data_IF_505609043321
#
_entry.id   IF_505609043321
#
_cell.length_a   1.000
_cell.length_b   1.000
_cell.length_c   1.000
_cell.angle_alpha   90.00
_cell.angle_beta   90.00
_cell.angle_gamma   90.00
#
_symmetry.space_group_name_H-M   'P 1'
#
loop_
_entity.id
_entity.type
_entity.pdbx_description
1 polymer ?
#
# COMPACT_ATOMS: atom_id res chain seq x y z
N UNK A 1 11.80 62.65 41.95
CA UNK A 1 10.86 61.93 41.92
C UNK A 1 10.35 61.20 41.03
N UNK A 2 11.25 59.90 40.57
CA UNK A 2 10.93 58.96 39.34
C UNK A 2 10.20 57.57 39.45
N UNK A 3 8.82 58.00 38.84
CA UNK A 3 7.95 57.15 39.34
C UNK A 3 7.87 55.50 37.58
N UNK A 4 8.93 54.73 37.91
CA UNK A 4 8.69 53.38 37.69
C UNK A 4 7.44 52.71 37.05
N UNK A 5 7.05 52.74 36.02
CA UNK A 5 6.19 52.55 35.56
C UNK A 5 6.27 51.03 35.26
N UNK A 6 5.74 49.92 35.61
CA UNK A 6 6.28 48.40 35.15
C UNK A 6 5.46 48.23 34.41
N UNK A 7 5.58 47.54 33.50
CA UNK A 7 4.40 47.08 32.21
C UNK A 7 5.23 45.64 32.20
N UNK A 8 3.75 44.89 33.04
CA UNK A 8 3.91 43.87 32.76
C UNK A 8 3.15 43.28 31.57
N UNK A 9 3.88 42.84 30.67
CA UNK A 9 3.86 41.89 29.46
C UNK A 9 3.45 40.55 30.02
N UNK A 10 1.98 40.51 29.73
CA UNK A 10 0.95 39.55 30.14
C UNK A 10 1.52 38.64 28.74
N UNK A 11 2.36 37.88 28.29
CA UNK A 11 2.37 36.94 27.21
C UNK A 11 1.38 36.15 27.15
N UNK A 12 0.03 36.36 26.33
CA UNK A 12 -0.71 35.74 26.18
C UNK A 12 -0.68 34.53 25.05
N UNK A 13 -0.05 33.48 25.73
CA UNK A 13 0.11 32.38 25.17
C UNK A 13 -1.07 31.75 24.40
N UNK A 14 -1.79 32.04 23.21
CA UNK A 14 -2.56 31.60 22.74
C UNK A 14 -2.08 29.64 22.70
N UNK A 15 -2.99 29.38 23.65
CA UNK A 15 -2.69 27.94 23.23
C UNK A 15 -3.46 27.99 23.02
N UNK A 16 -3.51 27.59 21.61
CA UNK A 16 -4.42 26.36 20.69
C UNK A 16 -4.85 25.07 21.52
N UNK A 17 -5.69 24.61 22.26
CA UNK A 17 -6.18 23.55 22.74
C UNK A 17 -7.20 22.95 21.68
N UNK A 18 -6.52 23.04 20.43
CA UNK A 18 -7.04 21.88 19.86
C UNK A 18 -6.92 20.42 20.16
N UNK A 19 -7.66 19.87 19.75
CA UNK A 19 -7.62 18.19 20.21
C UNK A 19 -6.92 17.77 18.93
N UNK A 20 -5.46 16.97 19.32
CA UNK A 20 -4.51 16.59 18.35
C UNK A 20 -5.92 15.75 17.32
N UNK A 21 -5.28 16.05 16.38
CA UNK A 21 -6.66 15.10 15.18
C UNK A 21 -5.78 14.04 15.01
N UNK A 22 -6.85 12.79 15.03
CA UNK A 22 -6.50 11.33 14.84
C UNK A 22 -5.67 11.38 13.13
N UNK A 23 -5.26 10.49 12.91
CA UNK A 23 -4.05 10.00 11.51
C UNK A 23 -4.77 8.67 11.13
N UNK A 24 -4.90 8.55 10.32
CA UNK A 24 -5.49 6.72 9.61
C UNK A 24 -4.84 6.88 8.02
N UNK A 25 -3.72 6.39 7.91
CA UNK A 25 -3.09 6.07 6.23
C UNK A 25 -3.34 4.79 5.79
N UNK A 26 -3.89 4.50 4.74
CA UNK A 26 -4.36 3.30 3.81
C UNK A 26 -3.72 3.74 3.15
N UNK A 27 -2.73 2.73 2.56
CA UNK A 27 -1.76 2.50 1.46
C UNK A 27 -2.28 0.99 0.91
N UNK A 28 -2.61 1.20 -0.24
CA UNK A 28 -2.64 -0.08 -1.09
C UNK A 28 -1.17 -0.19 -1.82
N UNK A 29 -0.37 -1.23 -2.48
CA UNK A 29 -0.08 -1.39 -3.28
C UNK A 29 0.38 -2.25 -4.53
N UNK A 30 0.19 -1.11 -5.79
CA UNK A 30 0.65 -1.25 -6.90
C UNK A 30 -0.90 -1.15 -7.85
N UNK A 31 -1.53 -0.23 -6.70
CA UNK A 31 -2.92 0.14 -7.36
C UNK A 31 -3.06 1.49 -8.29
N UNK A 32 -4.06 0.58 -9.25
CA UNK A 32 -3.88 1.42 -10.84
C UNK A 32 -5.14 2.80 -10.49
N UNK A 33 -4.64 3.98 -10.64
CA UNK A 33 -5.72 5.40 -10.59
C UNK A 33 -6.71 5.19 -11.21
N UNK A 34 -6.57 4.29 -12.56
CA UNK A 34 -7.71 4.30 -13.25
C UNK A 34 -8.74 3.27 -12.72
N UNK A 35 -8.45 2.69 -11.83
CA UNK A 35 -9.71 1.76 -11.23
C UNK A 35 -10.33 2.72 -10.44
N UNK A 36 -9.84 3.57 -9.79
CA UNK A 36 -10.72 4.67 -8.83
C UNK A 36 -11.75 5.68 -9.69
N UNK A 37 -12.92 5.44 -8.97
CA UNK A 37 -13.92 6.03 -9.66
C UNK A 37 -13.79 7.66 -9.70
N UNK A 38 -13.05 8.27 -8.57
CA UNK A 38 -13.30 9.82 -8.21
C UNK A 38 -12.08 10.26 -9.14
N UNK A 39 -11.11 9.43 -9.57
CA UNK A 39 -10.03 9.97 -10.52
C UNK A 39 -10.42 9.75 -12.26
N UNK A 40 -11.30 9.48 -12.84
CA UNK A 40 -11.87 9.21 -14.10
C UNK A 40 -12.11 10.79 -14.28
N UNK A 41 -13.16 11.37 -13.37
CA UNK A 41 -13.40 12.84 -14.58
C UNK A 41 -12.20 13.90 -14.55
N UNK A 42 -11.22 13.42 -14.26
CA UNK A 42 -9.66 14.27 -13.73
C UNK A 42 -9.02 13.37 -15.54
N UNK A 43 -8.94 12.98 -15.92
CA UNK A 43 -8.22 12.15 -17.33
C UNK A 43 -9.45 12.37 -18.66
N UNK A 44 -8.44 12.32 -19.43
CA UNK A 44 -9.07 12.27 -21.30
C UNK A 44 -9.56 10.70 -21.07
N UNK A 45 -11.06 10.70 -21.95
CA UNK A 45 -11.62 9.54 -21.92
C UNK A 45 -11.11 8.57 -22.57
N UNK A 46 -10.04 8.88 -23.19
CA UNK A 46 -8.78 7.48 -23.93
C UNK A 46 -8.18 6.43 -22.38
N UNK A 47 -7.56 7.72 -21.60
CA UNK A 47 -7.27 7.11 -20.29
C UNK A 47 -8.25 6.46 -19.12
N UNK A 48 -9.28 7.17 -19.20
CA UNK A 48 -10.27 6.92 -18.54
C UNK A 48 -11.07 5.35 -18.68
N UNK A 49 -10.97 5.23 -19.84
CA UNK A 49 -11.82 4.29 -20.63
C UNK A 49 -10.93 3.12 -21.57
N UNK A 50 -10.01 3.24 -20.71
CA UNK A 50 -8.74 2.43 -21.93
C UNK A 50 -9.37 0.70 -21.92
N UNK A 51 -9.65 0.39 -20.68
CA UNK A 51 -10.32 -1.10 -21.28
C UNK A 51 -11.97 -0.80 -21.81
N UNK A 52 -12.11 0.05 -21.88
CA UNK A 52 -13.49 -0.25 -22.97
C UNK A 52 -14.34 1.12 -22.19
N UNK A 53 -15.42 1.72 -22.76
CA UNK A 53 -16.38 2.64 -21.90
C UNK A 53 -17.61 1.35 -20.79
N UNK A 54 -17.72 0.30 -21.23
CA UNK A 54 -18.54 -0.35 -20.15
C UNK A 54 -17.90 -1.17 -19.26
N UNK A 55 -16.22 -1.00 -19.45
CA UNK A 55 -15.56 -1.50 -18.13
C UNK A 55 -14.84 -0.82 -17.58
N UNK A 56 -15.78 -0.81 -15.94
CA UNK A 56 -15.57 0.25 -15.28
C UNK A 56 -15.24 -0.60 -13.88
N UNK A 57 -14.39 -0.56 -13.09
CA UNK A 57 -14.24 -1.21 -11.94
C UNK A 57 -14.80 0.18 -11.01
N UNK A 58 -15.78 -0.36 -9.91
CA UNK A 58 -16.62 0.82 -9.01
C UNK A 58 -15.73 1.19 -7.64
N UNK A 59 -15.43 1.77 -6.95
CA UNK A 59 -15.13 2.37 -5.78
C UNK A 59 -15.61 3.05 -4.64
N UNK A 60 -16.92 2.66 -4.64
CA UNK A 60 -17.99 3.55 -3.92
C UNK A 60 -17.29 4.47 -2.69
N UNK A 61 -16.84 3.51 -1.70
CA UNK A 61 -16.46 3.38 -0.40
C UNK A 61 -15.20 4.57 -0.27
N UNK A 62 -14.09 4.54 -1.88
CA UNK A 62 -13.32 5.47 -1.64
C UNK A 62 -13.49 6.87 -2.52
N UNK A 63 -14.48 6.76 -3.18
CA UNK A 63 -15.15 7.40 -3.92
C UNK A 63 -16.10 8.63 -2.85
N UNK A 64 -16.68 8.15 -1.86
CA UNK A 64 -17.18 8.72 -1.24
C UNK A 64 -15.93 9.69 -0.56
N UNK A 65 -15.21 8.82 0.08
CA UNK A 65 -13.98 9.58 0.75
C UNK A 65 -13.39 11.12 -0.18
N UNK A 66 -13.24 10.64 -1.13
CA UNK A 66 -12.96 11.87 -2.08
C UNK A 66 -13.51 12.96 -2.72
N UNK A 67 -14.96 12.26 -2.19
CA UNK A 67 -16.36 13.36 -2.27
C UNK A 67 -16.30 14.30 -1.14
N UNK A 68 -15.42 14.03 -0.01
CA UNK A 68 -15.60 14.58 0.93
C UNK A 68 -14.72 15.46 1.56
N UNK A 69 -13.78 15.23 1.28
CA UNK A 69 -11.85 15.22 1.05
C UNK A 69 -11.47 16.17 -0.41
N UNK A 70 -10.29 15.92 0.06
CA UNK A 70 -9.19 16.23 -0.92
C UNK A 70 -8.40 14.95 -2.01
N UNK A 71 -9.23 15.52 -3.63
CA UNK A 71 -8.45 14.57 -4.67
C UNK A 71 -6.99 15.32 -4.68
N UNK A 72 -5.95 14.80 -4.73
CA UNK A 72 -4.57 14.78 -5.04
C UNK A 72 -4.11 14.42 -6.63
N UNK A 73 -4.53 14.87 -7.65
CA UNK A 73 -3.88 14.78 -8.93
C UNK A 73 -2.91 14.28 -9.40
N UNK A 74 -2.00 15.39 -9.15
CA UNK A 74 -0.62 15.10 -9.00
C UNK A 74 0.14 15.04 -8.04
N UNK A 75 -0.18 13.85 -7.55
CA UNK A 75 0.43 13.06 -6.41
C UNK A 75 1.60 11.85 -7.04
N UNK A 76 2.50 11.76 -6.99
CA UNK A 76 3.79 11.14 -7.74
C UNK A 76 4.74 10.38 -6.62
N UNK A 77 5.06 9.45 -6.54
CA UNK A 77 5.37 8.38 -5.82
C UNK A 77 7.29 8.71 -6.25
N UNK A 78 7.91 8.73 -5.28
CA UNK A 78 9.36 9.33 -5.02
C UNK A 78 10.10 8.22 -5.85
N UNK A 79 9.72 6.59 -5.85
CA UNK A 79 10.38 5.76 -6.50
C UNK A 79 8.76 5.13 -7.14
N UNK A 80 8.56 4.32 -8.86
CA UNK A 80 7.91 2.89 -8.50
C UNK A 80 8.31 1.31 -8.61
N UNK A 81 9.02 1.64 -7.10
CA UNK A 81 9.43 0.16 -6.79
C UNK A 81 9.53 0.19 -5.28
N UNK A 82 8.76 -0.74 -4.46
CA UNK A 82 7.96 -0.67 -3.31
C UNK A 82 8.96 0.04 -2.51
N UNK A 83 10.17 -0.75 -1.88
CA UNK A 83 10.81 -0.59 -1.00
C UNK A 83 11.66 1.00 -0.80
N UNK A 84 11.85 1.49 -2.12
CA UNK A 84 12.27 2.90 -2.13
C UNK A 84 11.19 3.62 -2.10
N UNK A 85 10.35 3.67 -2.30
CA UNK A 85 8.92 4.30 -1.91
C UNK A 85 8.38 4.49 -1.21
N UNK A 86 8.18 3.41 -0.15
CA UNK A 86 7.97 3.12 1.22
C UNK A 86 9.09 3.62 2.25
N UNK A 87 10.11 3.70 2.00
CA UNK A 87 11.15 4.57 2.78
C UNK A 87 10.78 6.02 2.75
N UNK A 88 11.01 6.30 1.12
CA UNK A 88 10.54 8.04 1.04
C UNK A 88 9.39 8.21 1.52
N UNK A 89 8.47 7.32 2.26
CA UNK A 89 7.35 7.89 2.85
C UNK A 89 6.98 8.08 3.62
N UNK A 90 7.70 7.10 4.41
CA UNK A 90 7.84 6.95 6.30
C UNK A 90 9.15 8.33 6.43
N UNK A 91 9.68 8.44 5.78
CA UNK A 91 10.97 9.48 6.12
C UNK A 91 10.81 10.98 5.80
N UNK A 92 10.24 10.99 4.44
CA UNK A 92 10.01 12.22 3.61
C UNK A 92 10.90 12.54 3.19
N UNK A 93 12.16 11.83 3.06
CA UNK A 93 13.54 12.22 2.14
C UNK A 93 13.26 10.99 0.76
N UNK A 94 14.05 11.59 -0.53
CA UNK A 94 14.65 10.90 -1.54
C UNK A 94 15.49 9.38 -1.21
N UNK A 95 14.72 8.01 -1.84
CA UNK A 95 15.09 6.89 -1.74
C UNK A 95 16.68 6.66 -1.28
N UNK A 96 17.78 7.51 -2.34
CA UNK A 96 18.94 7.41 -2.28
C UNK A 96 19.29 7.62 -0.52
N UNK A 97 18.45 8.66 -0.16
CA UNK A 97 19.12 9.30 1.48
C UNK A 97 18.43 8.11 2.64
N UNK A 98 17.57 7.55 2.37
CA UNK A 98 16.97 6.17 2.97
C UNK A 98 18.36 5.15 3.57
N UNK A 99 18.67 4.67 2.79
CA UNK A 99 19.44 3.35 2.75
C UNK A 99 18.98 2.24 1.63
N UNK A 100 17.41 2.58 1.55
CA UNK A 100 16.99 1.67 0.73
C UNK A 100 16.48 2.21 -0.90
N UNK A 101 17.66 2.65 -1.46
CA UNK A 101 17.28 2.79 -2.97
C UNK A 101 16.33 1.99 -4.14
N UNK A 102 16.72 0.40 -3.75
CA UNK A 102 15.90 -0.64 -4.01
C UNK A 102 15.50 -1.62 -3.34
N UNK A 103 14.86 -2.88 -4.06
CA UNK A 103 13.86 -3.57 -3.05
C UNK A 103 15.26 -4.15 -2.49
N UNK A 104 14.23 -4.70 -1.07
CA UNK A 104 15.56 -5.99 0.37
C UNK A 104 16.32 -4.98 0.49
N UNK A 105 16.73 -3.80 0.70
CA UNK A 105 17.60 -3.21 1.45
C UNK A 105 16.86 -2.32 2.58
N UNK A 106 17.01 -2.37 4.40
CA UNK A 106 16.77 -2.02 5.05
C UNK A 106 16.59 -0.73 5.19
N UNK A 107 16.33 -0.04 5.74
CA UNK A 107 15.65 1.36 6.25
C UNK A 107 17.01 1.36 7.13
N UNK A 108 17.91 2.90 7.22
CA UNK A 108 19.18 3.38 7.42
C UNK A 108 18.71 3.46 8.93
N UNK A 109 19.27 2.61 10.21
CA UNK A 109 18.64 3.18 11.41
C UNK A 109 19.03 4.91 11.93
N UNK A 110 19.76 5.22 11.37
CA UNK A 110 19.60 7.04 11.50
C UNK A 110 18.34 7.85 10.78
N UNK A 111 17.61 7.20 10.57
CA UNK A 111 16.43 7.67 9.63
C UNK A 111 15.72 7.40 10.86
N UNK A 112 14.82 8.67 10.55
CA UNK A 112 13.34 8.96 11.78
C UNK A 112 12.22 9.14 11.08
N UNK A 113 11.78 8.33 11.83
CA UNK A 113 10.50 8.06 10.46
C UNK A 113 9.28 8.75 11.31
N UNK A 114 8.05 9.51 10.21
CA UNK A 114 6.81 10.32 10.54
C UNK A 114 6.51 9.35 12.28
N UNK A 115 5.99 8.44 12.08
CA UNK A 115 5.62 7.48 13.21
C UNK A 115 6.51 7.93 14.65
N UNK A 116 7.13 8.03 14.17
CA UNK A 116 8.72 8.30 15.55
C UNK A 116 8.30 9.65 16.43
N UNK A 117 8.13 10.74 15.27
CA UNK A 117 7.95 12.03 15.54
C UNK A 117 6.70 12.24 16.44
N UNK A 118 5.46 11.34 15.96
CA UNK A 118 3.99 11.19 16.55
C UNK A 118 4.25 10.69 17.84
N UNK A 119 4.74 9.74 17.98
CA UNK A 119 4.69 8.89 18.70
C UNK A 119 5.71 9.50 20.18
N UNK A 120 6.31 10.31 20.17
CA UNK A 120 7.35 11.59 21.10
C UNK A 120 6.13 12.62 21.17
N UNK A 121 5.12 12.96 20.19
CA UNK A 121 4.08 13.74 20.92
C UNK A 121 3.07 13.29 21.38
N UNK A 122 2.98 11.59 21.75
CA UNK A 122 2.13 11.50 22.77
C UNK A 122 0.87 10.40 21.93
N UNK A 123 1.13 10.44 20.59
CA UNK A 123 0.54 9.60 19.77
C UNK A 123 0.67 7.94 20.03
N UNK A 124 -0.22 7.55 20.08
CA UNK A 124 -0.65 5.95 20.10
C UNK A 124 -0.61 5.61 18.34
N UNK A 125 0.37 4.80 18.52
CA UNK A 125 1.14 4.70 16.59
C UNK A 125 1.20 3.23 16.84
N UNK A 126 0.44 2.87 15.43
CA UNK A 126 0.33 1.59 15.19
C UNK A 126 0.52 1.47 13.43
N UNK A 127 1.28 0.04 13.17
CA UNK A 127 1.22 -0.14 12.09
C UNK A 127 0.83 -1.19 11.33
N UNK A 128 0.06 -2.06 10.18
CA UNK A 128 -0.68 -3.03 10.31
C UNK A 128 0.01 -3.25 8.95
N UNK A 129 -0.05 -4.34 7.97
CA UNK A 129 -0.08 -4.88 7.03
C UNK A 129 1.95 -4.75 6.64
N UNK A 130 2.11 -4.83 4.91
CA UNK A 130 3.27 -5.09 4.26
C UNK A 130 4.20 -3.27 4.59
N UNK A 131 5.20 -3.78 5.46
CA UNK A 131 6.41 -2.72 5.74
C UNK A 131 7.55 -2.74 4.17
N UNK A 132 8.15 -3.84 4.26
CA UNK A 132 8.79 -4.12 3.53
C UNK A 132 10.31 -3.05 3.50
N UNK A 133 10.91 -2.91 4.76
CA UNK A 133 11.67 -1.86 5.10
C UNK A 133 12.51 -2.37 6.31
N UNK A 134 12.92 -4.06 6.35
CA UNK A 134 13.67 -4.65 7.20
C UNK A 134 14.22 -5.94 6.80
N UNK A 135 15.03 -5.72 5.06
CA UNK A 135 15.47 -6.52 4.83
C UNK A 135 14.73 -8.10 4.61
N UNK A 136 15.55 -8.80 4.33
CA UNK A 136 15.20 -10.20 3.68
C UNK A 136 13.98 -10.62 4.36
N UNK A 137 13.60 -10.47 5.93
CA UNK A 137 12.68 -11.21 6.30
C UNK A 137 11.88 -11.60 5.51
N UNK A 138 10.76 -12.87 5.67
CA UNK A 138 9.67 -13.05 5.06
C UNK A 138 9.42 -13.91 5.23
N UNK A 139 7.93 -13.92 6.08
CA UNK A 139 6.83 -12.75 6.11
C UNK A 139 7.59 -12.10 7.13
N UNK A 140 7.98 -11.61 8.41
CA UNK A 140 9.12 -11.46 8.70
C UNK A 140 8.17 -10.73 9.54
N UNK A 141 7.09 -10.87 10.73
CA UNK A 141 6.05 -10.92 11.36
C UNK A 141 6.82 -9.59 12.39
N UNK A 142 5.92 -8.64 12.61
CA UNK A 142 6.23 -7.78 14.33
C UNK A 142 8.37 -7.68 14.25
N UNK A 143 8.93 -6.88 13.02
CA UNK A 143 10.24 -6.36 13.29
C UNK A 143 10.54 -5.86 14.60
N UNK A 144 11.85 -6.38 15.28
CA UNK A 144 12.37 -5.95 16.51
C UNK A 144 12.64 -4.44 16.33
N UNK A 145 13.24 -3.91 15.38
CA UNK A 145 12.96 -2.55 15.14
C UNK A 145 11.49 -2.05 14.68
N UNK A 146 11.04 -1.63 15.72
CA UNK A 146 9.82 -1.00 15.78
C UNK A 146 9.46 0.99 14.54
N UNK A 147 10.33 1.07 14.26
CA UNK A 147 10.22 2.10 13.32
C UNK A 147 9.42 3.45 13.88
N UNK A 148 9.23 3.57 15.11
CA UNK A 148 8.23 4.48 15.97
C UNK A 148 7.11 3.99 16.10
N UNK A 149 6.73 2.58 15.67
CA UNK A 149 5.32 2.34 15.66
C UNK A 149 5.43 1.81 17.09
N UNK A 150 4.67 2.17 18.65
CA UNK A 150 4.22 1.17 19.71
C UNK A 150 3.69 -0.15 19.27
N UNK A 151 2.58 -0.04 18.46
CA UNK A 151 2.05 -1.61 18.13
C UNK A 151 2.54 -1.95 16.66
N UNK A 152 3.11 -3.31 16.45
CA UNK A 152 3.25 -3.24 15.33
C UNK A 152 2.93 -5.09 14.94
N UNK A 153 2.46 -5.44 15.82
CA UNK A 153 2.35 -6.68 16.05
C UNK A 153 1.82 -7.39 14.39
N UNK A 154 1.10 -6.86 13.80
CA UNK A 154 0.36 -6.84 12.48
C UNK A 154 0.64 -6.76 11.48
N UNK A 155 2.22 -5.87 11.49
CA UNK A 155 2.98 -5.29 10.92
C UNK A 155 4.15 -7.01 9.73
N UNK A 156 3.98 -6.98 8.69
CA UNK A 156 4.91 -8.02 8.25
C UNK A 156 5.96 -7.47 7.23
N UNK A 157 6.97 -7.77 7.15
CA UNK A 157 8.14 -7.14 6.02
C UNK A 157 7.78 -7.49 4.86
N UNK A 158 7.77 -8.57 4.20
CA UNK A 158 7.69 -8.76 3.08
C UNK A 158 6.76 -10.07 2.70
N UNK A 159 6.16 -9.89 1.14
CA UNK A 159 5.48 -10.88 0.73
C UNK A 159 3.96 -10.52 0.48
N UNK A 160 3.41 -10.95 -0.45
CA UNK A 160 1.93 -10.55 -1.27
C UNK A 160 0.59 -11.85 -0.49
N UNK A 161 0.59 -11.85 0.76
CA UNK A 161 0.08 -13.24 1.08
C UNK A 161 -1.68 -13.13 0.99
N UNK A 162 -2.12 -13.98 1.00
CA UNK A 162 -3.76 -13.84 0.67
C UNK A 162 -4.25 -14.59 1.77
N UNK A 163 -3.41 -15.08 2.78
CA UNK A 163 -4.65 -15.62 3.84
C UNK A 163 -3.78 -15.95 4.80
N UNK A 164 -4.29 -15.19 5.89
CA UNK A 164 -4.16 -15.22 6.64
C UNK A 164 -4.40 -15.60 8.38
N UNK A 165 -4.08 -16.62 9.05
CA UNK A 165 -4.54 -16.66 10.64
C UNK A 165 -3.90 -16.16 11.54
N UNK A 166 -4.58 -16.30 13.17
CA UNK A 166 -3.71 -15.53 14.57
C UNK A 166 -3.88 -17.57 14.84
N UNK A 167 -2.75 -17.22 15.61
CA UNK A 167 -2.35 -18.61 16.53
C UNK A 167 -1.90 -18.62 17.47
N UNK A 168 -1.30 -19.03 18.56
CA UNK A 168 -1.15 -18.83 19.81
C UNK A 168 0.33 -17.99 19.57
N UNK A 169 1.37 -18.26 19.05
CA UNK A 169 2.53 -17.60 18.72
C UNK A 169 2.31 -16.41 17.92
N UNK A 170 1.15 -15.89 17.42
CA UNK A 170 0.86 -14.51 17.04
C UNK A 170 0.52 -14.59 15.40
N UNK A 171 0.30 -13.85 14.59
CA UNK A 171 -0.03 -13.53 13.09
C UNK A 171 0.69 -14.55 12.32
N UNK A 172 0.10 -15.35 11.24
CA UNK A 172 0.37 -16.51 10.09
C UNK A 172 0.11 -15.76 9.16
N UNK A 173 0.57 -16.65 7.93
CA UNK A 173 0.08 -17.09 6.24
C UNK A 173 -0.41 -18.48 6.53
N UNK A 174 -2.02 -18.34 6.55
CA UNK A 174 -2.83 -19.55 6.23
C UNK A 174 -2.40 -20.28 5.32
N UNK A 175 -2.13 -19.75 3.86
CA UNK A 175 -1.91 -20.58 2.72
C UNK A 175 -0.87 -21.28 2.96
N UNK A 176 -0.58 -22.21 2.95
CA UNK A 176 1.29 -23.24 3.35
C UNK A 176 0.95 -23.91 2.33
N UNK A 177 2.12 -24.61 1.44
CA UNK A 177 2.76 -25.86 1.17
C UNK A 177 4.21 -26.48 1.29
N UNK A 178 3.79 -27.75 2.10
CA UNK A 178 4.76 -28.64 2.35
C UNK A 178 5.63 -27.36 3.89
N UNK A 179 4.66 -27.15 4.65
CA UNK A 179 4.79 -25.96 5.89
C UNK A 179 5.32 -25.05 5.52
N UNK A 180 5.57 -24.38 4.05
CA UNK A 180 6.02 -23.08 3.67
C UNK A 180 4.91 -22.50 3.31
N UNK A 181 5.11 -21.03 3.52
CA UNK A 181 3.76 -19.68 3.45
C UNK A 181 3.72 -19.51 1.76
N UNK A 182 2.92 -19.41 0.84
CA UNK A 182 2.56 -19.97 -0.51
C UNK A 182 1.42 -18.18 -0.40
N UNK A 183 1.97 -17.88 -1.57
CA UNK A 183 1.20 -16.84 -2.40
C UNK A 183 -0.67 -16.92 -2.49
N UNK A 184 -0.53 -18.54 -2.67
CA UNK A 184 -2.27 -18.83 -2.95
C UNK A 184 -3.16 -18.42 -1.85
N UNK A 185 -4.13 -18.40 -2.68
CA UNK A 185 -5.66 -17.74 -1.55
C UNK A 185 -5.91 -19.24 -0.46
N UNK A 186 -5.90 -20.59 -0.88
CA UNK A 186 -5.80 -21.56 -0.30
C UNK A 186 -7.76 -21.50 0.00
N UNK A 187 -7.87 -21.95 1.29
CA UNK A 187 -9.60 -21.86 1.72
C UNK A 187 -9.71 -20.13 2.30
N UNK A 188 -9.62 -19.21 2.21
CA UNK A 188 -9.43 -17.94 2.64
C UNK A 188 -10.92 -17.55 2.54
N UNK A 189 -11.36 -17.22 3.43
CA UNK A 189 -12.90 -16.75 3.20
C UNK A 189 -12.71 -14.76 4.16
N UNK A 190 -14.22 -14.26 4.49
CA UNK A 190 -14.04 -12.80 5.02
C UNK A 190 -13.36 -12.45 6.23
N UNK A 191 -12.68 -13.64 7.02
CA UNK A 191 -12.22 -13.52 7.90
C UNK A 191 -10.72 -13.91 8.03
N UNK A 192 -10.56 -14.50 7.08
CA UNK A 192 -8.59 -14.88 6.81
C UNK A 192 -7.95 -14.52 5.78
N UNK A 193 -8.57 -13.78 4.65
CA UNK A 193 -8.48 -13.04 3.12
C UNK A 193 -7.61 -11.60 3.84
N UNK A 194 -6.51 -11.73 3.49
CA UNK A 194 -5.33 -10.55 3.87
C UNK A 194 -5.69 -9.32 4.24
N UNK A 195 -6.62 -8.75 2.86
CA UNK A 195 -6.95 -7.61 3.31
C UNK A 195 -8.52 -7.32 4.39
N UNK A 196 -9.35 -8.64 4.38
CA UNK A 196 -10.04 -8.18 5.36
C UNK A 196 -9.71 -8.83 7.15
N UNK A 197 -8.96 -9.36 6.64
CA UNK A 197 -7.83 -9.51 8.01
C UNK A 197 -6.92 -8.39 9.04
N UNK A 198 -6.73 -7.44 7.65
CA UNK A 198 -5.65 -6.91 8.44
C UNK A 198 -6.83 -5.49 8.47
N UNK A 199 -7.90 -5.36 8.25
CA UNK A 199 -9.08 -4.36 8.21
C UNK A 199 -9.67 -5.06 9.68
N UNK A 200 -10.06 -6.06 9.59
CA UNK A 200 -10.54 -6.55 11.41
C UNK A 200 -9.77 -6.02 12.27
N UNK A 201 -8.15 -6.24 12.50
CA UNK A 201 -7.33 -5.85 13.14
C UNK A 201 -7.16 -4.74 13.43
N UNK A 202 -7.20 -3.55 12.41
CA UNK A 202 -7.01 -2.15 12.64
C UNK A 202 -8.42 -1.95 13.45
N UNK A 203 -9.63 -1.97 12.83
CA UNK A 203 -10.59 -1.76 13.87
C UNK A 203 -10.69 -2.15 15.06
N UNK A 204 -10.49 -3.48 15.56
CA UNK A 204 -9.37 -3.35 16.97
C UNK A 204 -8.47 -2.73 17.89
N UNK A 205 -7.80 -2.56 16.77
CA UNK A 205 -6.73 -1.12 17.51
C UNK A 205 -7.59 0.15 17.73
N UNK A 206 -8.28 0.46 16.57
CA UNK A 206 -9.19 1.90 16.57
C UNK A 206 -9.91 2.30 17.88
N UNK A 207 -10.69 0.96 17.95
CA UNK A 207 -11.21 0.90 19.18
C UNK A 207 -10.50 0.91 20.73
N UNK A 208 -10.04 -0.12 20.78
CA UNK A 208 -8.26 0.07 21.69
C UNK A 208 -8.37 1.67 22.23
N UNK A 209 -7.84 2.39 21.26
CA UNK A 209 -6.84 3.78 21.19
C UNK A 209 -7.97 4.99 20.30
N UNK A 210 -9.50 4.86 20.83
CA UNK A 210 -10.24 6.26 20.51
C UNK A 210 -10.46 7.20 21.56
N UNK A 211 -10.11 7.01 22.24
CA UNK A 211 -10.07 7.60 23.72
C UNK A 211 -8.72 8.90 23.37
N UNK A 212 -7.59 8.73 22.72
CA UNK A 212 -6.45 9.22 22.73
C UNK A 212 -5.63 9.58 21.27
N UNK A 213 -4.77 10.57 20.94
CA UNK A 213 -4.39 11.35 20.07
C UNK A 213 -4.02 9.45 19.13
N UNK A 214 -4.40 8.99 18.12
CA UNK A 214 -3.46 8.31 17.16
C UNK A 214 -3.07 8.41 16.19
N UNK A 215 -2.40 7.56 15.56
CA UNK A 215 -1.73 7.50 13.98
C UNK A 215 -1.54 5.78 13.66
N UNK A 216 -2.11 5.52 12.77
CA UNK A 216 -2.18 4.44 12.35
C UNK A 216 -1.95 4.13 10.43
N UNK A 217 -0.92 3.24 10.42
CA UNK A 217 -1.18 2.96 8.97
C UNK A 217 -1.44 1.87 9.15
N UNK A 218 -1.89 1.55 7.88
CA UNK A 218 -2.96 0.23 7.02
C UNK A 218 -1.89 0.17 5.79
N UNK A 219 -1.57 -1.13 5.86
CA UNK A 219 -0.58 -1.01 4.54
C UNK A 219 -1.22 -2.13 3.91
N UNK A 220 -2.27 -2.16 2.60
CA UNK A 220 -2.48 -3.38 2.13
C UNK A 220 -1.79 -4.11 1.20
N UNK A 221 -1.49 -5.36 1.11
CA UNK A 221 -0.67 -5.67 -0.28
C UNK A 221 -1.57 -5.76 -1.16
N UNK A 222 -2.61 -5.90 -1.53
CA UNK A 222 -3.47 -5.70 -2.44
C UNK A 222 -3.62 -4.81 -3.20
N UNK A 223 -3.78 -4.13 -4.34
CA UNK A 223 -3.90 -5.21 -5.38
C UNK A 223 -2.86 -5.58 -6.13
N UNK A 224 -1.55 -5.72 -5.60
CA UNK A 224 -0.37 -6.66 -5.94
C UNK A 224 -0.58 -7.74 -6.50
N UNK A 225 0.12 -8.22 -7.60
CA UNK A 225 -0.36 -9.52 -7.56
C UNK A 225 0.39 -10.66 -6.68
N UNK A 226 -0.10 -11.90 -6.66
CA UNK A 226 -0.89 -12.69 -7.70
C UNK A 226 -2.30 -11.72 -7.47
N UNK A 227 -2.94 -11.65 -8.17
CA UNK A 227 -4.38 -10.52 -8.50
C UNK A 227 -5.75 -12.10 -8.07
N UNK A 228 -5.43 -12.85 -7.02
CA UNK A 228 -6.42 -13.27 -6.75
C UNK A 228 -7.06 -13.10 -5.35
N UNK A 229 -8.73 -13.25 -5.22
CA UNK A 229 -9.34 -13.05 -4.77
C UNK A 229 -10.21 -13.73 -4.25
N UNK A 230 -10.89 -13.78 -2.65
CA UNK A 230 -12.05 -14.59 -2.30
C UNK A 230 -13.30 -14.10 -3.27
N UNK A 231 -14.33 -15.01 -2.53
CA UNK A 231 -15.73 -14.52 -3.60
C UNK A 231 -16.72 -14.18 -2.04
N UNK A 232 -17.34 -13.11 -2.83
CA UNK A 232 -17.83 -13.34 -3.92
C UNK A 232 -17.09 -12.52 -5.24
N UNK A 233 -15.99 -11.62 -4.32
CA UNK A 233 -14.88 -10.81 -5.87
C UNK A 233 -14.42 -11.39 -6.93
N UNK A 234 -14.22 -12.65 -6.64
CA UNK A 234 -13.42 -13.31 -7.45
C UNK A 234 -14.50 -13.42 -9.07
N UNK A 235 -15.14 -13.35 -9.06
CA UNK A 235 -15.76 -13.50 -10.23
C UNK A 235 -17.30 -12.28 -10.34
N UNK A 236 -16.59 -11.45 -9.77
CA UNK A 236 -18.05 -9.83 -9.96
C UNK A 236 -17.55 -9.39 -11.42
N UNK A 237 -16.51 -9.52 -12.22
CA UNK A 237 -16.43 -8.64 -13.15
C UNK A 237 -15.66 -9.64 -14.30
N UNK A 238 -16.39 -11.41 -14.10
CA UNK A 238 -16.46 -12.43 -15.27
C UNK A 238 -17.49 -11.81 -16.16
N UNK A 239 -18.34 -10.80 -16.04
CA UNK A 239 -18.98 -10.35 -17.52
C UNK A 239 -18.35 -9.05 -18.24
N UNK A 240 -17.66 -8.75 -17.82
CA UNK A 240 -16.92 -7.72 -18.62
C UNK A 240 -15.72 -7.88 -19.44
N UNK A 241 -16.10 -7.75 -20.56
CA UNK A 241 -15.46 -7.55 -21.98
C UNK A 241 -14.09 -6.71 -22.25
N UNK A 242 -12.87 -7.26 -21.78
CA UNK A 242 -11.61 -6.24 -21.68
C UNK A 242 -11.37 -6.08 -23.10
N UNK A 243 -11.14 -4.75 -23.50
CA UNK A 243 -10.44 -4.26 -23.99
C UNK A 243 -9.00 -3.88 -24.11
N UNK A 244 -8.24 -4.88 -25.38
CA UNK A 244 -6.60 -4.42 -25.06
C UNK A 244 -6.32 -3.15 -25.18
N UNK A 245 -5.35 -2.78 -24.17
CA UNK A 245 -4.77 -1.50 -24.00
C UNK A 245 -3.82 -1.40 -25.27
N UNK A 246 -3.58 -0.07 -25.71
CA UNK A 246 -2.55 0.22 -26.97
C UNK A 246 -1.13 -0.24 -26.65
N UNK A 247 -1.18 -0.03 -25.12
CA UNK A 247 0.27 -0.44 -24.62
C UNK A 247 0.79 -1.67 -24.85
N UNK A 248 -0.34 -2.59 -25.19
CA UNK A 248 -0.06 -3.86 -25.22
C UNK A 248 0.43 -4.46 -26.92
N UNK A 249 -0.16 -3.50 -27.35
CA UNK A 249 0.32 -3.66 -29.00
C UNK A 249 1.66 -3.18 -28.94
N UNK A 250 1.76 -2.52 -28.69
CA UNK A 250 3.51 -1.72 -28.61
C UNK A 250 4.82 -2.98 -28.16
N UNK A 251 4.31 -3.66 -27.16
CA UNK A 251 4.97 -4.29 -26.25
C UNK A 251 5.06 -5.84 -27.25
N UNK A 252 4.00 -6.11 -27.88
CA UNK A 252 3.99 -7.20 -28.82
C UNK A 252 4.93 -7.11 -30.04
N UNK A 253 4.40 -5.96 -30.34
CA UNK A 253 5.53 -5.12 -31.96
C UNK A 253 6.98 -5.78 -31.15
N UNK A 254 7.10 -5.39 -30.20
CA UNK A 254 8.51 -4.95 -29.46
C UNK A 254 9.25 -6.37 -29.72
N UNK A 255 8.00 -7.39 -28.87
CA UNK A 255 8.99 -8.56 -28.83
C UNK A 255 8.91 -9.08 -30.20
N UNK A 256 8.38 -9.24 -31.14
CA UNK A 256 8.40 -9.28 -32.46
C UNK A 256 9.93 -8.88 -33.11
N UNK A 257 10.28 -7.40 -33.06
CA UNK A 257 11.76 -7.34 -33.39
C UNK A 257 12.61 -7.23 -32.73
N UNK A 258 12.68 -7.94 -31.43
CA UNK A 258 13.64 -8.90 -30.49
C UNK A 258 14.25 -7.07 -29.81
N UNK A 259 14.73 -6.32 -29.39
CA UNK A 259 15.43 -5.40 -29.39
C UNK A 259 16.39 -6.07 -28.24
N UNK A 260 17.72 -5.55 -28.58
CA UNK A 260 18.71 -6.09 -27.50
C UNK A 260 18.87 -6.33 -26.27
N UNK A 261 17.86 -5.72 -25.37
CA UNK A 261 17.84 -5.82 -23.74
C UNK A 261 16.66 -6.91 -23.95
N UNK A 262 16.16 -7.50 -24.66
CA UNK A 262 15.41 -8.82 -24.83
C UNK A 262 15.90 -10.17 -24.36
N UNK A 263 17.31 -9.95 -24.88
CA UNK A 263 18.49 -11.20 -25.26
C UNK A 263 19.33 -11.08 -23.19
N UNK A 264 18.92 -9.94 -22.47
CA UNK A 264 19.31 -9.88 -21.31
C UNK A 264 18.54 -10.97 -20.08
N UNK A 265 18.93 -11.56 -18.89
CA UNK A 265 18.43 -12.17 -18.25
C UNK A 265 16.86 -11.73 -17.84
N UNK A 266 16.36 -10.39 -17.55
CA UNK A 266 15.70 -9.53 -16.92
C UNK A 266 14.39 -9.59 -18.06
N UNK A 267 15.38 -9.07 -19.55
CA UNK A 267 14.32 -9.13 -21.03
C UNK A 267 13.52 -10.62 -21.22
N UNK A 268 14.07 -11.57 -20.76
CA UNK A 268 13.82 -12.96 -20.96
C UNK A 268 12.56 -13.29 -20.10
N UNK A 269 12.84 -13.07 -18.48
CA UNK A 269 12.05 -13.06 -17.73
C UNK A 269 10.63 -11.95 -17.95
N UNK A 270 10.73 -11.22 -18.87
CA UNK A 270 9.80 -10.13 -19.15
C UNK A 270 8.61 -11.05 -19.89
N UNK A 271 9.65 -11.20 -21.05
CA UNK A 271 8.88 -12.21 -22.13
C UNK A 271 8.04 -13.20 -21.54
N UNK A 272 8.56 -14.08 -20.91
CA UNK A 272 8.22 -15.19 -20.36
C UNK A 272 6.86 -14.43 -19.76
N UNK A 273 6.89 -13.64 -18.83
CA UNK A 273 5.71 -13.48 -18.37
C UNK A 273 4.75 -12.97 -18.97
N UNK A 274 4.96 -12.15 -20.26
CA UNK A 274 3.82 -11.53 -21.08
C UNK A 274 3.13 -13.02 -21.80
N UNK A 275 4.19 -13.99 -22.41
CA UNK A 275 3.20 -15.34 -23.01
C UNK A 275 2.61 -16.03 -22.15
N UNK A 276 2.83 -16.23 -20.53
CA UNK A 276 1.92 -16.58 -19.38
C UNK A 276 0.48 -16.05 -19.43
N UNK A 277 0.65 -14.77 -19.56
CA UNK A 277 -0.58 -13.84 -19.32
C UNK A 277 -0.94 -13.93 -20.66
N UNK A 278 -0.91 -14.20 -22.05
CA UNK A 278 -1.23 -14.63 -23.24
C UNK A 278 -1.99 -16.17 -22.92
N UNK A 279 -0.97 -17.48 -22.45
CA UNK A 279 -1.75 -18.01 -22.37
C UNK A 279 -3.23 -18.14 -21.17
N UNK A 280 -2.85 -17.56 -20.14
CA UNK A 280 -4.20 -17.42 -19.12
C UNK A 280 -5.42 -16.82 -19.81
N UNK A 281 -5.55 -15.79 -20.84
CA UNK A 281 -6.17 -15.23 -21.29
C UNK A 281 -7.14 -15.74 -22.59
N UNK A 282 -7.10 -17.25 -22.18
CA UNK A 282 -7.88 -18.33 -22.64
C UNK A 282 -8.41 -17.76 -23.99
N UNK A 283 -7.53 -18.47 -24.82
CA UNK A 283 -8.00 -18.46 -26.68
C UNK A 283 -8.37 -17.09 -27.35
N UNK A 284 -8.57 -15.98 -27.34
CA UNK A 284 -8.30 -15.05 -28.04
C UNK A 284 -7.48 -14.75 -29.17
N UNK A 285 -7.93 -16.03 -29.96
CA UNK A 285 -6.81 -15.71 -31.42
C UNK A 285 -6.83 -14.50 -31.78
N UNK A 286 -6.06 -13.72 -31.92
CA UNK A 286 -5.56 -12.92 -32.99
C UNK A 286 -5.67 -12.94 -34.19
#
# INVERSE_FOLDING_TARGET
>A
MFRIIFIFLISLSYVFGGKSPNVIIIQTDEHNLRTLGCYREYMSEDQAFIWGKDVMVETPHIDSLAKDGLICTNYFAASPVCTPSRASWVSGLYPQATGSPSNNLPLKDSIVTFAEVLRKRGYATSYLGKWHLDGDAKPGWAPSRKFGFSDNRFMFNRGHWKNFEMTEDGPRVGARKNNQPTYDLGDADEKSFATDWLVDRSLEILERDKNKPFCMMLALPDPHGPNTVREPYDSMYDHLVFKQPVTMRKVLAALRNQPGWMSTEGGKNLVKKIQIIQNYSGGVTI
#
